data_IF_227854365442
#
_entry.id   IF_227854365442
#
_cell.length_a   1.000
_cell.length_b   1.000
_cell.length_c   1.000
_cell.angle_alpha   90.00
_cell.angle_beta   90.00
_cell.angle_gamma   90.00
#
_symmetry.space_group_name_H-M   'P 1'
#
loop_
_entity.id
_entity.type
_entity.pdbx_description
1 polymer ?
#
# COMPACT_ATOMS: atom_id res chain seq x y z
N UNK A 1 8.13 -17.08 21.31
CA UNK A 1 7.71 -17.14 20.25
C UNK A 1 7.27 -15.32 20.60
N UNK A 2 7.61 -14.72 18.91
CA UNK A 2 7.12 -13.67 19.42
C UNK A 2 6.11 -13.13 19.15
N UNK A 3 5.09 -12.54 19.74
CA UNK A 3 4.11 -12.20 19.59
C UNK A 3 3.57 -11.95 18.20
N UNK A 4 2.51 -12.18 18.09
CA UNK A 4 1.76 -12.27 16.21
C UNK A 4 1.44 -10.94 16.46
N UNK A 5 1.66 -10.69 15.51
CA UNK A 5 0.96 -9.04 15.49
C UNK A 5 -0.22 -9.41 14.39
N UNK A 6 -1.69 -8.46 14.94
CA UNK A 6 -2.78 -8.25 14.50
C UNK A 6 -2.33 -7.47 13.14
N UNK A 7 -2.24 -8.50 12.20
CA UNK A 7 -2.16 -7.82 10.52
C UNK A 7 -3.68 -8.20 9.77
N UNK A 8 -4.25 -7.19 9.10
CA UNK A 8 -4.99 -7.63 7.83
C UNK A 8 -4.14 -7.51 6.35
N UNK A 9 -3.79 -8.38 5.59
CA UNK A 9 -3.40 -8.48 4.54
C UNK A 9 -4.07 -9.07 3.10
N UNK A 10 -4.42 -7.99 2.43
CA UNK A 10 -4.76 -7.97 1.07
C UNK A 10 -3.82 -7.70 -0.18
N UNK A 11 -4.22 -8.48 -1.10
CA UNK A 11 -3.13 -9.15 -1.99
C UNK A 11 -4.52 -9.10 -2.92
N UNK A 12 -3.85 -8.32 -4.21
CA UNK A 12 -4.99 -8.15 -5.28
C UNK A 12 -3.85 -8.68 -6.69
N UNK A 13 -5.17 -9.34 -7.36
CA UNK A 13 -4.74 -9.79 -8.65
C UNK A 13 -3.47 -8.64 -9.74
N UNK A 14 -3.50 -7.61 -9.45
CA UNK A 14 -2.21 -6.22 -10.32
C UNK A 14 -1.37 -6.24 -9.45
N UNK A 15 -1.04 -7.31 -8.29
CA UNK A 15 0.57 -7.00 -7.34
C UNK A 15 0.04 -5.97 -6.05
N UNK A 16 -0.81 -5.07 -6.25
CA UNK A 16 -1.16 -4.18 -4.90
C UNK A 16 -1.45 -5.01 -3.91
N UNK A 17 -0.59 -4.37 -2.71
CA UNK A 17 -0.88 -4.82 -1.35
C UNK A 17 -1.44 -3.78 -0.36
N UNK A 18 -2.15 -3.86 0.73
CA UNK A 18 -2.46 -3.46 1.31
C UNK A 18 -2.48 -4.23 2.72
N UNK A 19 -2.09 -3.33 3.75
CA UNK A 19 -1.91 -4.24 5.15
C UNK A 19 -2.23 -3.05 5.80
N UNK A 20 -2.92 -3.39 6.95
CA UNK A 20 -3.85 -2.56 8.18
C UNK A 20 -3.64 -3.03 9.36
N UNK A 21 -2.82 -2.56 10.27
CA UNK A 21 -2.50 -2.82 11.93
C UNK A 21 -2.82 -1.91 12.58
N UNK A 22 -3.06 -2.51 13.77
CA UNK A 22 -3.33 -1.52 15.11
C UNK A 22 -1.53 -0.60 15.13
N UNK A 23 -1.61 0.69 15.45
CA UNK A 23 -0.26 0.92 16.27
C UNK A 23 0.17 0.42 17.27
N UNK A 24 1.18 -0.02 17.59
CA UNK A 24 2.09 -0.50 18.95
C UNK A 24 1.74 0.97 20.27
N UNK A 25 1.89 2.02 19.90
CA UNK A 25 2.33 2.92 20.90
C UNK A 25 1.06 4.04 20.90
N UNK A 26 -0.09 3.97 19.70
CA UNK A 26 -0.72 5.36 20.24
C UNK A 26 -1.96 4.71 19.37
N UNK A 27 -3.57 5.06 19.68
CA UNK A 27 -4.44 4.30 19.80
C UNK A 27 -5.05 4.86 18.20
N UNK A 28 -4.36 4.17 17.46
CA UNK A 28 -4.22 4.90 15.59
C UNK A 28 -4.48 3.42 14.91
N UNK A 29 -5.19 3.22 13.83
CA UNK A 29 -4.85 2.12 12.71
C UNK A 29 -3.72 2.55 11.86
N UNK A 30 -2.65 1.91 11.14
CA UNK A 30 -1.46 2.36 10.41
C UNK A 30 -2.38 1.51 8.76
N UNK A 31 -2.11 2.02 8.20
CA UNK A 31 -2.64 1.20 6.66
C UNK A 31 -0.88 1.75 5.83
N UNK A 32 -1.27 0.53 4.80
CA UNK A 32 0.08 0.61 4.77
C UNK A 32 -0.34 0.43 2.94
N UNK A 33 0.03 0.78 1.70
CA UNK A 33 -0.61 0.73 0.71
C UNK A 33 0.84 0.71 -0.53
N UNK A 34 0.97 -0.85 -1.45
CA UNK A 34 2.07 -1.15 -1.75
C UNK A 34 1.75 -1.09 -3.05
N UNK A 35 2.05 -0.43 -3.91
CA UNK A 35 1.89 -0.72 -5.41
C UNK A 35 2.83 -0.55 -6.42
N UNK A 36 2.89 -1.50 -7.25
CA UNK A 36 3.89 -1.73 -8.60
C UNK A 36 3.28 -1.02 -9.54
N UNK A 37 4.73 -0.27 -9.89
CA UNK A 37 4.71 0.52 -10.81
C UNK A 37 5.79 -0.11 -11.90
N UNK A 38 5.27 -0.21 -13.63
CA UNK A 38 6.03 -0.79 -14.29
C UNK A 38 6.61 0.10 -15.10
N UNK A 39 7.95 -0.08 -15.17
CA UNK A 39 9.27 0.60 -16.04
C UNK A 39 10.06 -0.22 -16.56
N UNK A 40 10.34 -0.07 -17.82
CA UNK A 40 11.80 -0.78 -18.59
C UNK A 40 12.85 0.42 -18.31
N UNK A 41 12.75 1.20 -18.67
CA UNK A 41 14.44 1.82 -18.40
C UNK A 41 14.17 3.15 -17.69
N UNK A 42 15.22 4.06 -17.09
CA UNK A 42 15.05 4.63 -16.03
C UNK A 42 14.36 6.15 -16.28
N UNK A 43 14.12 6.31 -17.62
CA UNK A 43 13.06 7.48 -18.16
C UNK A 43 11.79 7.31 -17.70
N UNK A 44 11.28 5.96 -17.81
CA UNK A 44 10.00 5.73 -17.49
C UNK A 44 10.01 6.04 -16.11
N UNK A 45 10.45 6.16 -15.17
CA UNK A 45 10.48 6.47 -13.65
C UNK A 45 9.13 7.09 -13.20
N UNK A 46 9.06 8.45 -13.63
CA UNK A 46 8.26 9.89 -13.69
C UNK A 46 7.23 9.47 -13.99
N UNK A 47 6.81 8.67 -15.11
CA UNK A 47 5.64 8.20 -15.54
C UNK A 47 5.05 6.71 -14.48
N UNK A 48 5.78 5.81 -14.24
CA UNK A 48 5.20 4.81 -13.52
C UNK A 48 5.00 5.55 -12.44
N UNK A 49 5.80 6.43 -11.13
CA UNK A 49 5.67 7.07 -9.69
C UNK A 49 4.37 7.61 -10.15
N UNK A 50 4.01 8.41 -10.82
CA UNK A 50 2.68 8.93 -11.49
C UNK A 50 1.79 8.10 -11.62
N UNK A 51 1.71 7.20 -12.06
CA UNK A 51 0.58 6.33 -12.42
C UNK A 51 0.42 5.13 -10.72
N UNK A 52 1.73 4.91 -10.21
CA UNK A 52 1.03 4.21 -9.05
C UNK A 52 0.40 5.25 -8.01
N UNK A 53 1.24 6.58 -7.89
CA UNK A 53 0.50 6.94 -7.18
C UNK A 53 -0.87 7.65 -7.23
N UNK A 54 -1.60 7.87 -8.11
CA UNK A 54 -2.52 7.72 -8.73
C UNK A 54 -3.60 6.48 -8.75
N UNK A 55 -3.04 5.05 -8.87
CA UNK A 55 -3.38 4.11 -7.85
C UNK A 55 -3.52 4.13 -6.15
N UNK A 56 -2.50 4.63 -5.63
CA UNK A 56 -2.71 4.63 -4.14
C UNK A 56 -3.91 5.81 -3.60
N UNK A 57 -3.91 6.79 -4.43
CA UNK A 57 -4.99 7.41 -3.91
C UNK A 57 -6.50 7.27 -3.89
N UNK A 58 -6.57 6.10 -5.22
CA UNK A 58 -7.98 5.73 -5.33
C UNK A 58 -8.06 4.14 -4.76
N UNK A 59 -7.12 3.80 -3.87
CA UNK A 59 -7.28 2.52 -2.79
C UNK A 59 -7.32 3.50 -1.26
N UNK A 60 -6.30 4.79 -1.28
CA UNK A 60 -6.68 5.48 0.34
C UNK A 60 -8.68 5.77 0.07
N UNK A 61 -8.93 6.38 -0.64
CA UNK A 61 -10.37 6.73 -1.21
C UNK A 61 -11.34 5.49 -0.76
N UNK A 62 -10.79 4.62 -1.43
CA UNK A 62 -11.86 3.28 -1.60
C UNK A 62 -11.68 2.64 -0.10
N UNK A 63 -10.82 2.87 0.78
CA UNK A 63 -10.65 2.45 1.89
C UNK A 63 -11.36 3.39 3.31
N UNK A 64 -11.78 5.07 2.25
CA UNK A 64 -12.12 5.47 3.38
C UNK A 64 -11.13 6.48 4.00
N UNK A 65 -10.28 6.36 3.86
CA UNK A 65 -9.00 6.70 4.29
C UNK A 65 -8.09 8.18 4.32
#
# INVERSE_FOLDING_TARGET
MPATSNVLQYFTKDGTKISVRPSGTEPKIKFYIEVRGDMKTRADYDAADAAANKKIEAARASLGV
#
